data_IF_963005098679
#
_entry.id   IF_963005098679
#
_cell.length_a   1.000
_cell.length_b   1.000
_cell.length_c   1.000
_cell.angle_alpha   90.00
_cell.angle_beta   90.00
_cell.angle_gamma   90.00
#
_symmetry.space_group_name_H-M   'P 1'
#
loop_
_entity.id
_entity.type
_entity.pdbx_description
1 polymer ?
#
# COMPACT_ATOMS: atom_id res chain seq x y z
N UNK A 1 -11.25 113.63 66.52
CA UNK A 1 -10.57 112.76 66.91
C UNK A 1 -11.56 111.17 66.98
N UNK A 2 -12.38 111.02 67.53
CA UNK A 2 -13.51 110.01 67.54
C UNK A 2 -13.96 109.59 66.11
N UNK A 3 -14.45 110.37 65.45
CA UNK A 3 -14.37 109.72 63.75
C UNK A 3 -13.46 109.28 62.65
N UNK A 4 -12.22 109.96 63.03
CA UNK A 4 -11.65 109.34 62.34
C UNK A 4 -10.96 107.61 62.72
N UNK A 5 -11.21 107.17 64.16
CA UNK A 5 -10.79 105.76 65.00
C UNK A 5 -12.56 104.93 64.34
N UNK A 6 -13.22 105.21 64.21
CA UNK A 6 -14.54 104.44 63.89
C UNK A 6 -14.41 103.91 61.91
N UNK A 7 -13.97 105.31 61.33
CA UNK A 7 -13.51 104.61 59.97
C UNK A 7 -12.69 103.49 59.92
N UNK A 8 -11.79 103.76 60.65
CA UNK A 8 -10.54 102.84 60.66
C UNK A 8 -10.44 101.63 60.57
N UNK A 9 -11.48 101.49 61.87
CA UNK A 9 -11.79 100.22 62.27
C UNK A 9 -13.05 99.23 61.13
N UNK A 10 -13.49 100.42 60.41
CA UNK A 10 -14.83 100.07 59.29
C UNK A 10 -13.88 99.88 58.04
N UNK A 11 -12.89 100.50 57.87
CA UNK A 11 -12.44 99.76 56.62
C UNK A 11 -11.43 98.49 56.82
N UNK A 12 -10.81 98.31 58.68
CA UNK A 12 -10.33 96.93 58.70
C UNK A 12 -10.93 95.95 58.58
N UNK A 13 -12.47 95.82 59.10
CA UNK A 13 -13.62 95.12 58.52
C UNK A 13 -13.53 94.90 56.99
N UNK A 14 -13.94 95.57 56.52
CA UNK A 14 -13.98 95.48 55.16
C UNK A 14 -12.67 94.96 54.36
N UNK A 15 -11.75 95.42 54.84
CA UNK A 15 -10.65 94.64 54.07
C UNK A 15 -10.34 93.15 54.81
N UNK A 16 -10.89 92.78 55.98
CA UNK A 16 -10.76 91.70 56.02
C UNK A 16 -11.82 90.62 55.13
N UNK A 17 -13.01 91.23 55.35
CA UNK A 17 -13.79 90.71 54.37
C UNK A 17 -13.41 90.42 53.37
N UNK A 18 -12.81 91.41 52.52
CA UNK A 18 -12.20 91.23 51.29
C UNK A 18 -11.19 90.34 51.16
N UNK A 19 -10.66 90.20 51.94
CA UNK A 19 -9.97 89.00 51.98
C UNK A 19 -9.92 87.25 52.17
N UNK A 20 -11.03 87.48 53.14
CA UNK A 20 -12.07 86.20 53.06
C UNK A 20 -12.93 86.15 52.00
N UNK A 21 -13.11 86.94 51.06
CA UNK A 21 -14.32 86.62 49.89
C UNK A 21 -12.55 86.08 48.83
N UNK A 22 -11.43 86.80 48.84
CA UNK A 22 -10.26 86.11 48.15
C UNK A 22 -10.18 84.52 48.19
N UNK A 23 -10.35 84.63 49.30
CA UNK A 23 -9.99 83.15 49.79
C UNK A 23 -11.13 82.29 49.36
N UNK A 24 -12.19 82.61 49.54
CA UNK A 24 -13.36 81.88 49.13
C UNK A 24 -13.37 81.66 47.42
N UNK A 25 -13.00 82.47 47.02
CA UNK A 25 -13.06 82.61 45.42
C UNK A 25 -11.57 81.59 44.64
N UNK A 26 -10.69 82.02 45.57
CA UNK A 26 -9.40 80.36 45.13
C UNK A 26 -9.76 79.54 45.44
N UNK A 27 -10.94 78.91 46.53
CA UNK A 27 -11.38 77.94 46.79
C UNK A 27 -12.48 77.39 45.72
N UNK A 28 -13.57 78.28 45.43
CA UNK A 28 -14.36 78.09 44.34
C UNK A 28 -13.65 77.40 43.03
N UNK A 29 -12.68 78.14 42.85
CA UNK A 29 -12.12 77.79 41.34
C UNK A 29 -10.97 76.69 41.41
N UNK A 30 -10.64 76.53 42.35
CA UNK A 30 -9.30 75.15 42.42
C UNK A 30 -10.32 73.67 42.51
N UNK A 31 -12.05 74.27 43.34
CA UNK A 31 -12.88 72.99 43.08
C UNK A 31 -13.45 72.89 41.87
N UNK A 32 -13.60 74.14 41.11
CA UNK A 32 -14.06 74.08 39.74
C UNK A 32 -13.28 73.44 39.08
N UNK A 33 -11.72 73.75 38.58
CA UNK A 33 -10.64 73.17 38.41
C UNK A 33 -10.45 71.51 38.79
N UNK A 34 -10.70 71.33 40.01
CA UNK A 34 -10.44 69.52 40.29
C UNK A 34 -12.07 68.83 39.54
N UNK A 35 -13.29 69.61 39.00
CA UNK A 35 -14.59 69.42 39.02
C UNK A 35 -14.17 68.91 37.06
N UNK A 36 -13.38 69.32 36.72
CA UNK A 36 -13.28 69.87 35.26
C UNK A 36 -12.27 68.60 35.00
N UNK A 37 -11.41 68.51 35.44
CA UNK A 37 -9.85 67.44 35.75
C UNK A 37 -10.61 66.14 35.83
N UNK A 38 -11.75 66.00 36.67
CA UNK A 38 -12.40 64.34 36.81
C UNK A 38 -13.22 64.21 35.61
N UNK A 39 -13.74 65.12 35.52
CA UNK A 39 -15.07 65.17 34.45
C UNK A 39 -14.21 64.78 33.02
N UNK A 40 -13.14 65.27 32.75
CA UNK A 40 -12.39 64.62 31.28
C UNK A 40 -11.86 63.08 31.72
N UNK A 41 -11.07 62.63 32.91
CA UNK A 41 -10.64 61.56 33.35
C UNK A 41 -11.59 60.73 33.21
N UNK A 42 -13.13 61.09 33.88
CA UNK A 42 -14.24 60.00 33.56
C UNK A 42 -14.60 60.07 31.97
N UNK A 43 -14.29 60.65 31.07
CA UNK A 43 -14.91 60.66 29.26
C UNK A 43 -13.96 60.06 28.70
N UNK A 44 -12.20 60.18 28.92
CA UNK A 44 -11.59 59.08 28.38
C UNK A 44 -11.51 57.89 29.01
N UNK A 45 -12.17 57.73 30.27
CA UNK A 45 -11.81 56.23 30.52
C UNK A 45 -13.10 55.81 29.92
N UNK A 46 -14.27 56.22 29.81
CA UNK A 46 -15.36 55.28 29.14
C UNK A 46 -15.11 55.36 27.49
N UNK A 47 -14.33 56.62 27.02
CA UNK A 47 -14.07 56.18 25.59
C UNK A 47 -12.78 55.14 25.72
N UNK A 48 -11.58 54.59 26.73
CA UNK A 48 -11.64 53.60 26.85
C UNK A 48 -12.17 52.30 26.96
N UNK A 49 -13.06 52.52 27.65
CA UNK A 49 -14.11 51.19 27.58
C UNK A 49 -14.27 50.79 26.69
N UNK A 50 -14.99 52.23 26.19
CA UNK A 50 -15.79 51.81 24.77
C UNK A 50 -15.06 50.95 23.46
N UNK A 51 -13.65 51.62 23.39
CA UNK A 51 -12.85 51.01 22.69
C UNK A 51 -12.25 49.68 22.34
N UNK A 52 -12.06 49.11 23.98
CA UNK A 52 -11.67 47.32 24.55
C UNK A 52 -13.05 47.02 24.33
N UNK A 53 -14.12 47.60 24.57
CA UNK A 53 -15.40 46.34 24.02
C UNK A 53 -15.74 46.68 22.62
N UNK A 54 -15.23 47.22 21.94
CA UNK A 54 -14.96 46.98 20.41
C UNK A 54 -14.22 45.97 19.79
N UNK A 55 -12.50 46.22 20.34
CA UNK A 55 -12.00 45.26 20.08
C UNK A 55 -12.45 43.48 20.38
N UNK A 56 -13.02 43.57 21.53
CA UNK A 56 -13.28 42.32 21.95
C UNK A 56 -14.50 41.77 21.38
N UNK A 57 -14.92 42.19 20.71
CA UNK A 57 -15.91 42.19 19.88
C UNK A 57 -16.02 41.78 18.33
N UNK A 58 -15.12 42.64 17.83
CA UNK A 58 -14.46 42.34 16.45
C UNK A 58 -13.29 40.74 16.70
N UNK A 59 -12.91 40.54 17.81
CA UNK A 59 -11.87 38.82 18.11
C UNK A 59 -13.33 38.45 18.41
N UNK A 60 -14.50 38.68 18.63
CA UNK A 60 -15.58 37.65 18.71
C UNK A 60 -16.21 36.97 17.28
N UNK A 61 -16.41 38.27 16.27
CA UNK A 61 -16.96 37.93 15.39
C UNK A 61 -15.75 37.14 14.47
N UNK A 62 -14.87 37.09 14.47
CA UNK A 62 -13.42 36.80 13.61
C UNK A 62 -13.59 35.27 14.11
N UNK A 63 -13.35 34.94 15.25
CA UNK A 63 -13.39 33.35 16.31
C UNK A 63 -15.01 32.75 15.66
N UNK A 64 -15.93 33.46 15.36
CA UNK A 64 -17.14 33.02 14.74
C UNK A 64 -16.89 32.57 13.89
N UNK A 65 -16.65 33.52 12.58
CA UNK A 65 -16.08 33.24 11.14
C UNK A 65 -15.74 31.82 11.05
N UNK A 66 -14.24 32.35 11.67
CA UNK A 66 -13.16 31.07 11.81
C UNK A 66 -13.79 29.39 12.14
N UNK A 67 -14.42 29.70 13.13
CA UNK A 67 -14.84 28.26 13.62
C UNK A 67 -16.08 28.06 12.83
N UNK A 68 -17.23 28.05 12.00
CA UNK A 68 -17.90 28.27 10.94
C UNK A 68 -17.34 28.10 9.57
N UNK A 69 -16.06 28.45 9.37
CA UNK A 69 -15.75 27.90 7.76
C UNK A 69 -14.48 26.74 7.81
N UNK A 70 -14.39 26.67 9.53
CA UNK A 70 -13.73 25.45 9.63
C UNK A 70 -14.32 23.87 9.51
N UNK A 71 -15.50 24.81 10.64
CA UNK A 71 -16.53 23.43 10.56
C UNK A 71 -16.62 22.77 9.08
N UNK A 72 -17.34 23.78 8.34
CA UNK A 72 -17.68 23.64 6.34
C UNK A 72 -16.31 22.81 5.82
N UNK A 73 -15.35 22.99 6.06
CA UNK A 73 -13.73 22.49 5.35
C UNK A 73 -13.95 20.96 5.93
N UNK A 74 -13.80 21.20 7.56
CA UNK A 74 -13.99 19.38 7.82
C UNK A 74 -15.23 18.65 7.36
N UNK A 75 -16.01 19.31 7.26
CA UNK A 75 -17.85 18.58 6.54
C UNK A 75 -17.58 18.16 5.63
N UNK A 76 -16.97 19.75 4.74
CA UNK A 76 -16.31 18.99 3.08
C UNK A 76 -15.17 17.79 2.68
N UNK A 77 -14.41 18.13 3.70
CA UNK A 77 -13.36 16.91 3.44
C UNK A 77 -13.72 15.55 3.90
N UNK A 78 -14.45 15.35 5.15
CA UNK A 78 -15.15 13.93 5.16
C UNK A 78 -16.13 13.68 4.51
N UNK A 79 -16.87 14.36 3.69
CA UNK A 79 -17.79 13.43 2.56
C UNK A 79 -16.84 13.42 1.34
N UNK A 80 -15.82 13.65 1.06
CA UNK A 80 -15.06 13.35 -0.11
C UNK A 80 -13.96 12.77 0.23
N UNK A 81 -13.93 12.65 1.33
CA UNK A 81 -12.89 10.46 2.20
C UNK A 81 -14.08 9.60 2.01
N UNK A 82 -15.30 10.15 2.39
CA UNK A 82 -16.52 9.21 2.79
C UNK A 82 -16.25 8.45 1.12
N UNK A 83 -16.41 9.57 -0.62
CA UNK A 83 -17.35 9.18 -1.21
C UNK A 83 -15.72 8.24 -2.39
N UNK A 84 -14.73 8.69 -1.62
CA UNK A 84 -13.71 8.02 -2.30
C UNK A 84 -13.56 6.51 -1.39
N UNK A 85 -13.36 6.60 0.10
CA UNK A 85 -13.60 4.71 0.14
C UNK A 85 -15.08 4.34 0.08
N UNK A 86 -16.29 4.87 -0.60
CA UNK A 86 -17.15 3.70 -1.11
C UNK A 86 -16.96 3.58 -2.81
N UNK A 87 -16.06 4.83 -2.98
CA UNK A 87 -15.99 4.13 -4.83
C UNK A 87 -14.32 2.86 -4.74
N UNK A 88 -13.56 3.24 -3.82
CA UNK A 88 -12.84 2.04 -3.89
C UNK A 88 -13.40 0.95 -3.29
N UNK A 89 -14.16 0.60 -2.20
CA UNK A 89 -14.82 -0.43 -1.69
C UNK A 89 -15.47 -1.44 -2.95
N UNK A 90 -16.14 -0.29 -3.93
CA UNK A 90 -17.12 -1.28 -4.85
C UNK A 90 -16.17 -1.62 -5.84
N UNK A 91 -15.55 -1.23 -6.40
CA UNK A 91 -14.22 -1.55 -7.12
C UNK A 91 -13.27 -2.84 -6.68
N UNK A 92 -13.18 -3.10 -5.47
CA UNK A 92 -12.76 -4.16 -4.94
C UNK A 92 -13.42 -5.41 -4.78
N UNK A 93 -14.78 -4.74 -4.26
CA UNK A 93 -15.75 -6.15 -4.76
C UNK A 93 -15.67 -6.90 -6.22
N UNK A 94 -16.06 -5.51 -6.84
CA UNK A 94 -16.09 -5.82 -8.24
C UNK A 94 -15.10 -6.47 -8.69
N UNK A 95 -13.58 -6.09 -8.67
CA UNK A 95 -12.35 -6.30 -9.13
C UNK A 95 -12.24 -8.34 -8.30
N UNK A 96 -12.39 -8.43 -7.44
CA UNK A 96 -12.74 -9.79 -6.44
C UNK A 96 -13.76 -10.65 -7.02
N UNK A 97 -14.85 -10.53 -7.84
CA UNK A 97 -15.76 -11.26 -8.40
C UNK A 97 -15.72 -11.33 -9.50
N UNK A 98 -14.37 -10.57 -10.36
CA UNK A 98 -14.52 -10.89 -11.45
C UNK A 98 -12.72 -12.03 -11.72
N UNK A 99 -12.51 -11.49 -10.67
CA UNK A 99 -10.97 -12.80 -10.88
C UNK A 99 -11.69 -13.92 -10.45
N UNK A 100 -13.00 -14.22 -9.59
CA UNK A 100 -12.99 -15.27 -9.20
C UNK A 100 -13.88 -15.98 -10.26
N UNK A 101 -14.71 -15.30 -11.17
CA UNK A 101 -14.99 -15.82 -12.62
C UNK A 101 -13.76 -16.08 -13.61
N UNK A 102 -12.69 -15.22 -14.02
CA UNK A 102 -11.74 -15.64 -14.53
C UNK A 102 -10.93 -16.70 -13.79
N UNK A 103 -10.74 -16.84 -12.91
CA UNK A 103 -9.70 -18.27 -12.05
C UNK A 103 -10.73 -19.61 -12.80
N UNK A 104 -12.29 -19.43 -12.14
CA UNK A 104 -13.00 -21.06 -13.08
C UNK A 104 -13.16 -20.82 -14.31
N UNK A 105 -12.47 -19.86 -15.20
CA UNK A 105 -12.60 -20.17 -16.87
C UNK A 105 -11.32 -20.45 -16.79
N UNK A 106 -10.83 -19.95 -16.01
CA UNK A 106 -8.64 -20.52 -16.43
C UNK A 106 -9.06 -21.51 -16.15
N UNK A 107 -9.20 -22.43 -15.07
CA UNK A 107 -9.89 -23.66 -14.38
C UNK A 107 -10.16 -24.94 -15.53
N UNK A 108 -11.40 -24.20 -16.14
CA UNK A 108 -11.88 -24.72 -17.01
C UNK A 108 -11.29 -25.40 -18.48
N UNK A 109 -10.97 -24.06 -18.96
CA UNK A 109 -9.98 -24.17 -20.16
C UNK A 109 -8.84 -25.13 -20.14
N UNK A 110 -7.83 -24.50 -18.74
CA UNK A 110 -6.72 -25.26 -18.72
C UNK A 110 -7.55 -27.01 -18.51
N UNK A 111 -8.35 -27.35 -17.98
CA UNK A 111 -8.61 -28.91 -18.04
C UNK A 111 -9.24 -29.47 -19.16
N UNK A 112 -9.87 -28.79 -20.18
CA UNK A 112 -9.97 -28.88 -21.45
C UNK A 112 -8.61 -28.91 -22.04
N UNK A 113 -8.02 -28.05 -22.27
CA UNK A 113 -6.71 -28.14 -22.93
C UNK A 113 -5.90 -29.98 -22.14
N UNK A 114 -5.36 -30.12 -21.15
CA UNK A 114 -5.15 -31.27 -20.73
C UNK A 114 -5.85 -32.81 -21.45
N UNK A 115 -7.45 -32.17 -21.44
CA UNK A 115 -8.07 -32.88 -21.89
C UNK A 115 -7.90 -33.68 -23.55
N UNK A 116 -7.77 -32.20 -23.83
CA UNK A 116 -7.71 -32.54 -25.46
C UNK A 116 -6.19 -32.96 -25.89
N UNK A 117 -5.11 -32.53 -24.98
CA UNK A 117 -3.90 -33.66 -25.15
C UNK A 117 -3.84 -34.68 -24.90
N UNK A 118 -4.71 -35.46 -24.37
CA UNK A 118 -4.52 -36.44 -23.81
C UNK A 118 -4.66 -36.66 -22.13
N UNK A 119 -5.42 -37.49 -21.67
CA UNK A 119 -5.26 -37.78 -20.12
C UNK A 119 -4.06 -39.08 -19.94
N UNK A 120 -4.11 -39.72 -20.75
CA UNK A 120 -2.48 -40.51 -20.71
C UNK A 120 -1.63 -40.26 -21.71
N UNK A 121 -0.21 -39.74 -21.06
CA UNK A 121 0.88 -39.45 -21.22
C UNK A 121 1.83 -40.48 -20.80
N UNK A 122 2.77 -41.02 -22.37
CA UNK A 122 3.51 -41.70 -22.19
C UNK A 122 4.95 -40.64 -22.50
N UNK A 123 5.96 -41.10 -21.25
CA UNK A 123 7.11 -40.16 -21.42
C UNK A 123 8.36 -41.54 -21.56
N UNK A 124 9.08 -41.60 -22.43
CA UNK A 124 10.59 -42.61 -22.45
C UNK A 124 11.49 -41.79 -22.21
N UNK A 125 12.21 -42.26 -21.22
CA UNK A 125 13.51 -41.69 -20.50
C UNK A 125 14.60 -43.13 -20.55
N UNK A 126 15.54 -42.33 -21.20
CA UNK A 126 16.78 -43.59 -21.68
C UNK A 126 18.01 -43.51 -20.88
N UNK A 127 17.95 -44.86 -19.46
CA UNK A 127 19.07 -44.30 -18.61
C UNK A 127 20.42 -43.88 -19.32
N UNK A 128 21.36 -42.94 -18.86
CA UNK A 128 23.05 -42.91 -19.38
C UNK A 128 23.75 -43.62 -18.68
N UNK A 129 24.09 -44.91 -19.44
CA UNK A 129 25.52 -46.05 -19.70
C UNK A 129 26.46 -45.50 -19.02
N UNK A 130 27.33 -45.48 -18.40
CA UNK A 130 28.70 -45.08 -17.81
C UNK A 130 29.54 -46.28 -18.77
N UNK A 131 29.68 -46.01 -20.29
CA UNK A 131 30.21 -47.35 -20.97
C UNK A 131 31.57 -46.34 -21.28
N UNK A 132 32.96 -47.23 -20.80
CA UNK A 132 34.01 -46.83 -21.74
C UNK A 132 33.74 -46.78 -23.32
N UNK A 133 34.40 -45.98 -23.72
CA UNK A 133 33.54 -45.78 -25.55
C UNK A 133 33.48 -46.76 -26.43
N UNK A 134 33.54 -48.21 -26.00
CA UNK A 134 33.58 -49.39 -27.25
C UNK A 134 31.64 -50.31 -27.64
N UNK A 135 30.66 -49.66 -26.66
CA UNK A 135 29.41 -50.32 -27.12
C UNK A 135 28.52 -49.14 -27.46
N UNK A 136 28.41 -49.23 -28.68
CA UNK A 136 27.44 -48.24 -29.65
C UNK A 136 26.09 -48.34 -28.87
N UNK A 137 25.57 -46.75 -29.19
CA UNK A 137 24.02 -46.87 -28.38
C UNK A 137 23.60 -47.70 -29.58
N UNK A 138 22.14 -48.54 -29.43
CA UNK A 138 21.68 -48.45 -31.01
C UNK A 138 19.96 -47.65 -30.60
N UNK A 139 20.26 -47.05 -29.74
CA UNK A 139 18.68 -46.07 -29.57
C UNK A 139 19.56 -44.37 -30.55
N UNK A 140 18.53 -44.28 -30.98
CA UNK A 140 18.39 -42.90 -31.52
C UNK A 140 16.94 -41.95 -31.60
N UNK A 141 16.99 -41.04 -30.94
CA UNK A 141 16.09 -40.08 -30.50
C UNK A 141 15.93 -39.04 -31.66
N UNK A 142 14.84 -38.64 -31.54
CA UNK A 142 14.79 -37.26 -32.35
C UNK A 142 13.77 -36.42 -31.70
N UNK A 143 13.99 -35.16 -32.17
CA UNK A 143 13.59 -33.70 -32.10
C UNK A 143 12.03 -33.75 -31.59
N UNK A 144 11.03 -35.03 -32.36
CA UNK A 144 9.89 -35.18 -32.58
C UNK A 144 9.02 -35.93 -31.53
N UNK A 145 9.70 -36.46 -30.23
CA UNK A 145 9.19 -37.33 -29.60
C UNK A 145 9.36 -38.88 -30.35
N UNK A 146 9.98 -39.04 -31.08
CA UNK A 146 10.31 -40.64 -31.83
C UNK A 146 11.30 -41.35 -31.60
N UNK A 147 11.86 -42.47 -31.27
CA UNK A 147 13.05 -43.38 -30.83
C UNK A 147 12.96 -44.26 -31.82
N UNK A 148 13.83 -44.33 -32.16
CA UNK A 148 14.55 -45.42 -33.23
C UNK A 148 15.52 -46.25 -32.47
N UNK A 149 15.27 -47.82 -32.01
CA UNK A 149 15.60 -48.61 -32.28
C UNK A 149 16.56 -49.48 -33.35
N UNK A 150 17.79 -49.71 -33.20
CA UNK A 150 18.37 -50.66 -34.61
C UNK A 150 18.78 -51.40 -33.68
N UNK A 151 18.40 -52.60 -33.98
CA UNK A 151 18.47 -54.13 -34.03
C UNK A 151 19.41 -54.59 -34.41
N UNK A 152 19.33 -55.13 -36.32
CA UNK A 152 20.42 -55.06 -36.81
C UNK A 152 20.61 -53.75 -37.37
N UNK A 153 21.26 -54.35 -38.50
CA UNK A 153 22.18 -53.29 -39.95
C UNK A 153 20.41 -52.98 -40.52
N UNK A 154 19.96 -53.78 -40.53
CA UNK A 154 18.45 -53.37 -41.39
C UNK A 154 17.30 -54.05 -40.70
N UNK A 155 17.08 -54.03 -39.20
CA UNK A 155 15.97 -53.94 -38.62
C UNK A 155 16.06 -52.81 -37.81
N UNK A 156 15.23 -51.94 -38.11
CA UNK A 156 15.14 -50.82 -37.19
C UNK A 156 13.28 -50.91 -37.00
N UNK A 157 13.40 -50.59 -35.04
CA UNK A 157 11.94 -50.53 -34.47
C UNK A 157 11.63 -48.45 -34.21
N UNK A 158 10.30 -48.10 -34.73
CA UNK A 158 10.28 -47.02 -33.88
C UNK A 158 9.04 -46.74 -33.41
N UNK A 159 9.20 -45.81 -32.15
CA UNK A 159 8.32 -45.82 -31.09
C UNK A 159 7.84 -43.94 -31.20
N UNK A 160 6.89 -44.10 -31.22
CA UNK A 160 5.97 -42.61 -30.67
C UNK A 160 6.02 -42.41 -29.12
N UNK A 161 6.00 -41.10 -28.47
CA UNK A 161 6.27 -41.15 -27.18
C UNK A 161 5.72 -39.73 -27.05
N UNK A 162 4.62 -39.21 -26.29
CA UNK A 162 4.42 -38.06 -26.20
C UNK A 162 5.80 -36.79 -25.72
N UNK A 163 6.33 -37.73 -25.02
CA UNK A 163 8.24 -36.95 -25.17
C UNK A 163 9.59 -37.99 -24.84
N UNK A 164 10.21 -37.85 -26.01
CA UNK A 164 11.96 -38.55 -25.32
C UNK A 164 13.18 -38.59 -24.84
N UNK A 165 13.30 -38.51 -23.63
CA UNK A 165 14.40 -37.43 -23.08
C UNK A 165 15.48 -38.26 -23.43
N UNK A 166 16.74 -37.40 -24.03
CA UNK A 166 17.74 -37.92 -24.20
C UNK A 166 18.74 -38.91 -23.21
N UNK A 167 19.87 -39.28 -23.89
CA UNK A 167 20.25 -39.93 -23.04
C UNK A 167 21.03 -39.00 -21.71
N UNK A 168 21.56 -37.93 -21.95
CA UNK A 168 22.10 -36.26 -21.71
C UNK A 168 21.64 -35.94 -20.87
N UNK A 169 19.43 -36.47 -20.69
CA UNK A 169 18.91 -35.59 -20.38
C UNK A 169 19.59 -35.43 -18.59
N UNK A 170 19.68 -34.39 -17.99
CA UNK A 170 19.48 -34.60 -16.11
C UNK A 170 18.21 -35.22 -15.86
N UNK A 171 18.26 -35.43 -14.49
CA UNK A 171 17.27 -35.90 -13.71
C UNK A 171 16.14 -33.99 -13.42
N UNK A 172 17.17 -32.85 -13.62
CA UNK A 172 16.32 -31.86 -13.19
C UNK A 172 15.51 -31.25 -14.69
N UNK A 173 16.38 -31.78 -15.63
CA UNK A 173 15.58 -31.01 -16.78
C UNK A 173 14.73 -32.08 -17.22
N UNK A 174 14.45 -33.74 -16.44
CA UNK A 174 13.15 -34.44 -16.56
C UNK A 174 12.48 -33.63 -16.04
N UNK A 175 12.14 -33.01 -14.41
CA UNK A 175 11.55 -32.39 -13.99
C UNK A 175 11.45 -30.76 -14.34
N UNK A 176 12.14 -30.19 -14.77
CA UNK A 176 11.81 -28.46 -15.02
C UNK A 176 11.69 -28.48 -16.59
N UNK A 177 10.70 -27.31 -16.98
CA UNK A 177 11.13 -27.06 -18.17
C UNK A 177 12.49 -26.50 -18.60
N UNK A 178 13.37 -26.68 -20.10
CA UNK A 178 14.61 -25.88 -20.71
C UNK A 178 13.77 -24.75 -21.40
N UNK A 179 11.90 -24.26 -21.30
CA UNK A 179 11.38 -23.36 -21.96
C UNK A 179 11.32 -21.80 -21.15
N UNK A 180 11.90 -21.83 -20.21
CA UNK A 180 12.26 -20.81 -19.52
C UNK A 180 13.30 -19.99 -19.32
N UNK A 181 14.94 -20.71 -19.53
CA UNK A 181 16.17 -20.01 -19.26
C UNK A 181 16.95 -19.28 -20.94
N UNK A 182 15.85 -18.72 -21.11
CA UNK A 182 16.37 -18.18 -22.53
C UNK A 182 15.74 -16.47 -21.60
N UNK A 183 15.81 -15.90 -20.86
CA UNK A 183 15.65 -14.45 -20.85
C UNK A 183 16.61 -14.72 -19.25
N UNK A 184 17.82 -13.68 -20.16
CA UNK A 184 19.20 -13.15 -19.14
C UNK A 184 18.41 -12.09 -18.06
N UNK A 185 19.14 -12.28 -16.93
CA UNK A 185 19.83 -11.41 -16.40
C UNK A 185 18.97 -10.03 -15.86
N UNK A 186 18.68 -10.16 -14.58
CA UNK A 186 18.37 -8.65 -13.81
C UNK A 186 18.82 -9.65 -12.25
N UNK A 187 19.96 -8.80 -12.19
CA UNK A 187 20.54 -9.29 -10.41
C UNK A 187 19.33 -8.38 -9.55
N UNK A 188 18.18 -9.40 -9.29
CA UNK A 188 17.35 -9.51 -7.86
C UNK A 188 16.60 -10.26 -7.66
N UNK A 189 16.85 -11.35 -6.63
CA UNK A 189 15.38 -12.26 -6.39
C UNK A 189 15.22 -13.35 -6.74
N UNK A 190 16.28 -14.46 -5.39
CA UNK A 190 16.35 -15.86 -6.48
C UNK A 190 14.64 -16.37 -5.98
N UNK A 191 13.84 -16.41 -7.41
CA UNK A 191 12.84 -17.41 -7.40
C UNK A 191 12.99 -18.24 -7.56
N UNK A 192 13.11 -19.12 -6.96
CA UNK A 192 13.07 -20.93 -6.83
C UNK A 192 11.36 -21.03 -7.75
N UNK A 193 11.55 -20.68 -8.77
CA UNK A 193 10.51 -21.22 -9.99
C UNK A 193 10.91 -21.91 -11.41
N UNK A 194 11.09 -22.93 -10.79
CA UNK A 194 11.58 -24.07 -11.86
C UNK A 194 10.73 -25.04 -11.23
N UNK A 195 9.40 -25.06 -12.44
CA UNK A 195 8.19 -25.65 -11.50
C UNK A 195 7.71 -26.41 -13.00
N UNK A 196 8.72 -27.43 -13.38
CA UNK A 196 7.73 -28.70 -14.26
C UNK A 196 7.11 -28.56 -15.70
N UNK A 197 7.95 -28.30 -16.64
CA UNK A 197 7.80 -28.52 -17.85
C UNK A 197 6.58 -29.48 -18.87
N UNK A 198 6.61 -30.81 -18.50
CA UNK A 198 5.60 -31.54 -19.15
C UNK A 198 5.02 -32.50 -18.15
N UNK A 199 5.41 -32.18 -16.87
CA UNK A 199 4.94 -32.93 -15.55
C UNK A 199 3.81 -31.86 -14.85
N UNK A 200 4.69 -30.38 -15.34
CA UNK A 200 3.59 -28.91 -14.08
C UNK A 200 1.76 -29.26 -14.86
N UNK A 201 1.38 -29.80 -16.06
CA UNK A 201 0.17 -29.65 -16.38
C UNK A 201 -0.50 -31.56 -15.51
N UNK A 202 0.22 -32.09 -15.29
CA UNK A 202 -0.03 -33.21 -14.15
C UNK A 202 -0.10 -32.97 -13.10
N UNK A 203 0.89 -31.94 -12.37
CA UNK A 203 0.53 -31.34 -10.98
C UNK A 203 -0.55 -30.50 -10.75
N UNK A 204 -0.71 -29.42 -11.82
CA UNK A 204 -1.47 -28.78 -11.82
C UNK A 204 -3.18 -29.16 -11.52
N UNK A 205 -3.04 -29.86 -12.41
CA UNK A 205 -4.59 -31.25 -12.17
C UNK A 205 -4.98 -31.18 -10.98
N UNK A 206 -3.77 -31.92 -10.34
CA UNK A 206 -3.56 -32.55 -8.87
C UNK A 206 -3.82 -31.51 -7.57
N UNK A 207 -3.61 -30.25 -8.40
CA UNK A 207 -3.96 -29.36 -7.39
C UNK A 207 -5.54 -28.94 -7.54
N UNK A 208 -6.06 -28.69 -8.66
CA UNK A 208 -7.31 -28.45 -9.09
C UNK A 208 -8.40 -29.76 -9.03
N UNK A 209 -7.71 -30.87 -7.65
CA UNK A 209 -8.21 -31.74 -7.04
C UNK A 209 -8.84 -33.19 -8.09
N UNK A 210 -7.97 -33.10 -9.54
CA UNK A 210 -7.60 -34.29 -9.28
C UNK A 210 -7.33 -35.51 -9.53
N UNK A 211 -7.82 -36.55 -9.86
CA UNK A 211 -6.71 -37.87 -8.97
C UNK A 211 -5.86 -38.10 -10.63
N UNK A 212 -4.74 -38.12 -10.13
CA UNK A 212 -3.10 -38.49 -11.10
C UNK A 212 -2.45 -39.23 -10.27
N UNK A 213 -1.96 -40.17 -11.52
CA UNK A 213 -1.18 -41.27 -11.22
C UNK A 213 0.07 -41.35 -12.45
N UNK A 214 1.11 -40.98 -11.70
CA UNK A 214 2.31 -41.40 -12.40
C UNK A 214 3.06 -42.77 -11.62
N UNK A 215 3.22 -43.51 -12.88
CA UNK A 215 4.21 -44.89 -13.00
C UNK A 215 5.65 -44.73 -13.34
N UNK A 216 6.67 -45.42 -13.15
CA UNK A 216 7.57 -45.48 -13.72
C UNK A 216 7.59 -47.41 -13.83
N UNK A 217 7.97 -47.53 -15.64
CA UNK A 217 8.08 -48.81 -16.00
C UNK A 217 8.76 -48.88 -16.73
N UNK A 218 9.21 -50.07 -16.24
CA UNK A 218 11.04 -50.86 -17.26
C UNK A 218 11.53 -52.01 -16.33
N UNK A 219 12.48 -52.72 -17.12
CA UNK A 219 13.15 -53.84 -16.25
C UNK A 219 13.76 -52.80 -15.61
N UNK A 220 14.38 -53.94 -14.54
CA UNK A 220 15.56 -54.34 -13.29
C UNK A 220 16.96 -53.77 -13.57
N UNK A 221 17.30 -52.31 -12.81
CA UNK A 221 17.94 -51.56 -13.67
C UNK A 221 17.76 -50.71 -14.51
N UNK A 222 16.87 -50.19 -14.89
CA UNK A 222 16.09 -49.43 -15.86
C UNK A 222 16.25 -47.70 -15.12
N UNK A 223 16.64 -47.35 -13.77
CA UNK A 223 16.18 -46.21 -13.44
C UNK A 223 15.10 -46.05 -12.92
N UNK A 224 13.99 -46.97 -12.90
CA UNK A 224 12.35 -46.40 -11.89
C UNK A 224 13.04 -45.69 -10.65
N UNK A 225 13.68 -46.58 -9.86
CA UNK A 225 13.70 -45.79 -8.42
C UNK A 225 13.82 -44.10 -8.48
N UNK A 226 15.55 -44.30 -9.31
CA UNK A 226 15.95 -43.17 -9.52
C UNK A 226 15.03 -42.14 -10.03
N UNK A 227 14.03 -42.18 -10.86
CA UNK A 227 13.01 -41.36 -11.28
C UNK A 227 11.90 -40.90 -10.84
N UNK A 228 11.65 -41.79 -9.98
CA UNK A 228 10.83 -41.72 -8.54
C UNK A 228 11.37 -40.93 -7.31
N UNK A 229 12.40 -41.71 -7.06
CA UNK A 229 12.55 -40.76 -5.79
C UNK A 229 13.61 -40.36 -5.34
N UNK A 230 14.58 -40.60 -6.60
CA UNK A 230 15.99 -40.30 -6.97
C UNK A 230 16.89 -39.96 -5.60
N UNK A 231 18.17 -40.21 -5.28
CA UNK A 231 19.28 -39.62 -4.17
C UNK A 231 19.14 -38.33 -3.63
N UNK A 232 19.25 -38.17 -2.47
CA UNK A 232 19.39 -36.83 -1.61
C UNK A 232 19.82 -35.83 -2.40
N UNK A 233 20.78 -35.95 -3.30
CA UNK A 233 21.35 -35.32 -4.15
C UNK A 233 20.80 -34.39 -5.51
N UNK A 234 19.68 -35.22 -5.90
CA UNK A 234 19.26 -35.00 -6.86
C UNK A 234 17.62 -36.14 -6.90
N UNK A 235 16.90 -35.29 -6.08
CA UNK A 235 15.38 -35.82 -5.70
C UNK A 235 14.94 -36.13 -7.20
N UNK A 236 13.70 -36.71 -6.80
CA UNK A 236 12.46 -37.28 -8.45
C UNK A 236 11.63 -36.58 -7.97
N UNK A 237 10.20 -37.43 -8.55
CA UNK A 237 9.50 -36.65 -8.91
C UNK A 237 8.38 -37.15 -7.85
N UNK A 238 8.58 -37.77 -6.18
CA UNK A 238 8.17 -38.14 -5.38
C UNK A 238 8.85 -36.97 -4.55
N UNK A 239 8.44 -35.79 -4.22
CA UNK A 239 8.83 -34.45 -3.18
C UNK A 239 7.98 -34.67 -2.27
#
# INVERSE_FOLDING_TARGET
QQQLTDVLIELSREKSNNERLRRMLERKESAEHASNTIQLQFEHTVQHVRSCCQEVRDILHGTKHFVQDFVKTVASLVKRSHSIYMEQTKKLVETRALYRLEAQQRRLTYNTLIELRGNIRVFCRIRPIDCDSSRRCWLQTTDAGELVAHLTSSNKRRFQFDHVFHVEATQEQMIVPSKYVQEKSTKDEFVRSHVFGELSDIIASSVDGYNVCIMAYGQTGSGKTYTMEGPPDKPGVNI
#
